data_IF_455469065043
#
_entry.id   IF_455469065043
#
_cell.length_a   1.000
_cell.length_b   1.000
_cell.length_c   1.000
_cell.angle_alpha   90.00
_cell.angle_beta   90.00
_cell.angle_gamma   90.00
#
_symmetry.space_group_name_H-M   'P 1'
#
loop_
_entity.id
_entity.type
_entity.pdbx_description
1 polymer ?
#
# COMPACT_ATOMS: atom_id res chain seq x y z
N UNK A 1 -20.97 3.16 -1.27
CA UNK A 1 -19.37 2.86 -2.31
C UNK A 1 -20.74 2.34 -3.67
N UNK A 2 -19.49 2.93 -4.97
CA UNK A 2 -20.20 2.86 -6.10
C UNK A 2 -18.97 1.61 -7.02
N UNK A 3 -19.86 1.10 -7.50
CA UNK A 3 -19.45 -0.77 -8.27
C UNK A 3 -19.76 -0.31 -9.70
N UNK A 4 -18.20 -0.72 -10.88
CA UNK A 4 -18.60 -0.23 -12.54
C UNK A 4 -17.95 -1.68 -12.57
N UNK A 5 -18.28 -2.29 -13.50
CA UNK A 5 -18.12 -3.38 -14.20
C UNK A 5 -17.36 -2.56 -15.42
N UNK A 6 -16.42 -2.12 -16.00
CA UNK A 6 -15.75 -1.66 -17.14
C UNK A 6 -14.71 -1.47 -17.15
N UNK A 7 -13.70 -1.22 -18.16
CA UNK A 7 -11.96 -1.00 -18.73
C UNK A 7 -11.82 0.42 -17.42
N UNK A 8 -10.74 0.37 -16.77
CA UNK A 8 -11.05 1.33 -16.08
C UNK A 8 -10.16 2.85 -16.84
N UNK A 9 -9.87 2.44 -17.60
CA UNK A 9 -10.01 3.78 -18.68
C UNK A 9 -10.95 4.66 -19.51
N UNK A 10 -12.28 3.84 -19.29
CA UNK A 10 -13.65 4.19 -20.24
C UNK A 10 -14.32 4.82 -18.46
N UNK A 11 -13.51 4.44 -17.34
CA UNK A 11 -14.69 4.97 -16.23
C UNK A 11 -13.44 6.50 -15.74
N UNK A 12 -12.25 6.01 -15.76
CA UNK A 12 -11.84 7.58 -14.99
C UNK A 12 -12.14 9.04 -15.99
N UNK A 13 -12.39 9.02 -17.20
CA UNK A 13 -13.24 10.41 -17.79
C UNK A 13 -14.47 10.73 -16.95
N UNK A 14 -15.02 9.88 -16.08
CA UNK A 14 -16.00 10.26 -15.14
C UNK A 14 -15.70 10.48 -13.90
N UNK A 15 -14.63 10.32 -13.32
CA UNK A 15 -14.04 10.34 -11.83
C UNK A 15 -13.52 12.48 -12.21
N UNK A 16 -13.70 12.94 -11.31
CA UNK A 16 -13.68 14.42 -11.23
C UNK A 16 -12.40 14.71 -10.71
N UNK A 17 -11.71 15.81 -11.14
CA UNK A 17 -10.46 15.99 -11.14
C UNK A 17 -10.16 16.24 -9.55
N UNK A 18 -9.32 15.45 -8.73
CA UNK A 18 -9.08 16.18 -7.18
C UNK A 18 -9.91 15.81 -6.35
N UNK A 19 -10.43 14.78 -7.01
CA UNK A 19 -11.78 13.99 -5.83
C UNK A 19 -11.55 12.81 -5.06
N UNK A 20 -10.28 12.31 -5.20
CA UNK A 20 -9.55 11.04 -4.49
C UNK A 20 -9.15 11.42 -3.70
N UNK A 21 -9.02 11.26 -2.75
CA UNK A 21 -7.99 10.79 -1.44
C UNK A 21 -6.71 9.55 -1.39
N UNK A 22 -7.71 8.43 -1.90
CA UNK A 22 -6.07 7.34 -2.03
C UNK A 22 -6.65 6.63 -3.18
N UNK A 23 -5.84 6.39 -3.88
CA UNK A 23 -5.58 5.07 -4.46
C UNK A 23 -5.48 3.54 -4.22
N UNK A 24 -5.87 3.03 -3.82
CA UNK A 24 -5.03 1.63 -3.35
C UNK A 24 -5.65 0.49 -3.99
N UNK A 25 -5.08 -0.13 -4.95
CA UNK A 25 -5.04 -1.24 -6.08
C UNK A 25 -4.36 -2.58 -6.02
N UNK A 26 -4.61 -3.37 -6.52
CA UNK A 26 -3.95 -4.62 -7.34
C UNK A 26 -3.86 -4.64 -8.31
N UNK A 27 -2.61 -3.88 -9.20
CA UNK A 27 -2.83 -3.38 -10.52
C UNK A 27 -2.35 -5.40 -11.04
N UNK A 28 -2.65 -5.66 -12.44
CA UNK A 28 -2.09 -7.14 -13.37
C UNK A 28 -0.55 -7.33 -13.58
N UNK A 29 0.12 -7.95 -13.00
CA UNK A 29 1.70 -8.18 -13.08
C UNK A 29 1.89 -8.62 -14.40
N UNK A 30 1.17 -9.30 -15.04
CA UNK A 30 2.20 -9.61 -16.09
C UNK A 30 2.57 -10.92 -16.29
N UNK A 31 2.57 -11.34 -15.11
CA UNK A 31 3.30 -12.53 -14.64
C UNK A 31 2.56 -13.75 -14.53
N UNK A 32 1.10 -14.44 -14.93
CA UNK A 32 0.42 -15.34 -15.30
C UNK A 32 -0.04 -15.27 -16.87
N UNK A 33 -0.67 -16.64 -16.88
CA UNK A 33 -1.13 -17.04 -18.21
C UNK A 33 -2.64 -16.40 -18.14
N UNK A 34 -3.16 -16.17 -17.57
CA UNK A 34 -4.67 -15.33 -17.41
C UNK A 34 -4.91 -14.46 -18.36
N UNK A 35 -5.54 -14.02 -19.28
CA UNK A 35 -5.91 -13.16 -20.60
C UNK A 35 -5.77 -11.71 -19.65
N UNK A 36 -6.70 -11.49 -18.38
CA UNK A 36 -6.55 -10.18 -17.85
C UNK A 36 -5.76 -9.77 -16.74
N UNK A 37 -4.45 -10.97 -16.87
CA UNK A 37 -3.32 -10.22 -16.22
C UNK A 37 -1.84 -9.76 -17.23
N UNK A 38 -2.30 -8.65 -17.89
CA UNK A 38 -1.70 -8.00 -18.77
C UNK A 38 -1.39 -6.36 -18.12
N UNK A 39 -0.18 -6.28 -18.47
CA UNK A 39 0.43 -4.41 -18.03
C UNK A 39 -0.35 -3.97 -17.88
N UNK A 40 -0.79 -2.66 -17.52
CA UNK A 40 -1.94 -1.37 -18.00
C UNK A 40 -0.47 -0.39 -18.22
N UNK A 41 -1.13 0.09 -19.80
CA UNK A 41 0.13 1.35 -19.93
C UNK A 41 -0.19 2.54 -18.56
N UNK A 42 1.13 1.96 -18.05
CA UNK A 42 1.60 2.98 -16.67
C UNK A 42 1.69 4.34 -17.09
N UNK A 43 2.15 5.21 -18.57
CA UNK A 43 1.99 6.35 -18.19
C UNK A 43 0.57 7.20 -18.41
N UNK A 44 -0.26 6.16 -19.21
CA UNK A 44 -1.96 6.60 -19.21
C UNK A 44 -2.75 6.56 -18.04
N UNK A 45 -2.01 5.64 -17.19
CA UNK A 45 -2.47 5.28 -15.82
C UNK A 45 -2.09 6.19 -14.67
N UNK A 46 -0.74 6.79 -14.85
CA UNK A 46 -0.08 8.14 -13.90
C UNK A 46 -0.90 9.20 -14.35
N UNK A 47 -0.80 9.71 -15.77
CA UNK A 47 -1.56 10.98 -16.02
C UNK A 47 -3.16 10.94 -15.50
N UNK A 48 -4.07 9.84 -15.33
CA UNK A 48 -5.38 10.11 -14.82
C UNK A 48 -5.26 9.82 -13.20
N UNK A 49 -4.46 9.32 -12.70
CA UNK A 49 -3.95 8.95 -11.68
C UNK A 49 -3.45 10.81 -10.71
N UNK A 50 -2.50 11.46 -11.51
CA UNK A 50 -2.18 12.43 -11.31
C UNK A 50 -3.38 13.56 -11.52
N UNK A 51 -4.27 13.25 -12.27
CA UNK A 51 -5.88 14.29 -12.50
C UNK A 51 -6.51 14.04 -11.62
N UNK A 52 -7.00 12.90 -11.09
CA UNK A 52 -8.30 12.57 -9.74
C UNK A 52 -7.69 12.37 -8.89
N UNK A 53 -6.58 12.44 -8.17
CA UNK A 53 -5.94 12.33 -7.11
C UNK A 53 -6.15 13.72 -6.59
N UNK A 54 -6.39 13.89 -5.18
CA UNK A 54 -5.95 15.58 -4.47
C UNK A 54 -4.46 15.28 -4.07
N UNK A 55 -4.17 16.94 -4.01
CA UNK A 55 -2.88 17.17 -3.87
C UNK A 55 -2.14 16.62 -2.43
N UNK A 56 -2.69 16.23 -1.17
CA UNK A 56 -2.67 15.50 -0.19
C UNK A 56 -3.11 14.03 -0.46
N UNK A 57 -3.12 13.77 -1.59
CA UNK A 57 -3.82 12.08 -1.51
C UNK A 57 -2.55 11.02 -1.98
N UNK A 58 -2.41 9.60 -2.26
CA UNK A 58 -1.65 8.88 -2.01
C UNK A 58 -2.07 7.79 -3.02
N UNK A 59 -1.23 7.02 -3.69
CA UNK A 59 -1.23 5.48 -3.93
C UNK A 59 -0.55 4.57 -3.82
N UNK A 60 -0.98 3.64 -3.43
CA UNK A 60 -0.51 2.62 -2.78
C UNK A 60 -1.16 1.68 -3.58
N UNK A 61 0.15 0.77 -4.09
CA UNK A 61 -0.51 -0.04 -5.40
C UNK A 61 0.73 -1.46 -4.76
N UNK A 62 0.06 -2.62 -4.71
CA UNK A 62 0.76 -4.31 -4.80
C UNK A 62 1.69 -4.59 -6.28
N UNK A 63 2.70 -4.88 -5.43
CA UNK A 63 3.14 -5.59 -6.67
C UNK A 63 4.15 -6.60 -6.56
N UNK A 64 4.87 -7.44 -7.24
CA UNK A 64 6.13 -8.76 -6.69
C UNK A 64 7.08 -7.92 -7.96
N UNK A 65 8.26 -9.31 -8.22
CA UNK A 65 9.31 -8.85 -8.64
C UNK A 65 9.15 -9.72 -9.95
N UNK A 66 9.48 -9.47 -11.25
CA UNK A 66 10.08 -8.14 -11.76
C UNK A 66 9.19 -7.07 -12.02
N UNK A 67 8.41 -6.81 -11.64
CA UNK A 67 7.10 -5.58 -11.98
C UNK A 67 7.04 -4.67 -11.05
N UNK A 68 7.57 -5.07 -9.41
CA UNK A 68 7.61 -3.87 -8.57
C UNK A 68 8.78 -2.87 -8.82
N UNK A 69 9.67 -3.19 -10.23
CA UNK A 69 10.60 -2.51 -10.55
C UNK A 69 10.35 -1.56 -11.46
N UNK A 70 9.96 -2.15 -12.42
CA UNK A 70 8.78 -1.30 -13.54
C UNK A 70 7.89 -0.37 -13.52
N UNK A 71 7.23 -0.63 -12.18
CA UNK A 71 6.03 0.18 -11.46
C UNK A 71 6.87 1.19 -10.79
N UNK A 72 7.82 0.81 -9.76
CA UNK A 72 8.16 1.86 -9.06
C UNK A 72 9.43 3.26 -9.88
N UNK A 73 10.11 2.22 -10.93
CA UNK A 73 10.70 3.05 -12.34
C UNK A 73 9.60 4.15 -12.78
N UNK A 74 8.53 3.69 -12.95
CA UNK A 74 7.19 4.56 -13.98
C UNK A 74 7.16 5.64 -13.30
N UNK A 75 7.52 6.20 -12.06
CA UNK A 75 7.19 7.51 -11.24
C UNK A 75 8.02 7.57 -10.24
N UNK A 76 9.48 7.64 -10.70
CA UNK A 76 10.18 8.02 -9.18
C UNK A 76 10.27 9.29 -8.70
N UNK A 77 9.38 10.16 -9.15
CA UNK A 77 9.12 11.65 -8.57
C UNK A 77 8.33 11.54 -7.10
N UNK A 78 7.22 10.43 -6.95
CA UNK A 78 6.22 10.29 -6.73
C UNK A 78 6.78 9.36 -5.60
N UNK A 79 7.35 8.10 -5.93
CA UNK A 79 7.66 7.16 -4.89
C UNK A 79 8.43 8.08 -3.67
N UNK A 80 7.87 7.17 -2.67
CA UNK A 80 8.29 7.87 -0.86
C UNK A 80 9.10 6.31 -0.83
N UNK A 81 8.49 5.71 -0.66
CA UNK A 81 8.85 3.98 0.75
C UNK A 81 8.36 2.62 0.00
N UNK A 82 8.19 1.84 0.11
CA UNK A 82 7.83 0.24 0.34
C UNK A 82 7.74 0.19 1.34
N UNK A 83 6.56 -0.83 1.18
CA UNK A 83 6.15 -1.68 2.16
C UNK A 83 6.19 -3.53 1.78
N UNK A 84 7.35 -4.12 2.77
CA UNK A 84 6.85 -5.41 2.33
C UNK A 84 5.84 -6.48 3.21
N UNK A 85 4.98 -7.00 2.31
CA UNK A 85 4.16 -7.67 3.15
C UNK A 85 4.73 -8.85 3.03
N UNK A 86 5.35 -9.52 4.36
CA UNK A 86 5.24 -10.80 4.69
C UNK A 86 3.91 -11.88 4.66
N UNK A 87 3.97 -12.76 4.12
CA UNK A 87 2.74 -13.50 3.91
C UNK A 87 2.82 -14.67 4.94
N UNK A 88 4.29 -15.18 5.45
CA UNK A 88 4.36 -16.06 6.46
C UNK A 88 4.92 -17.39 6.07
N UNK A 89 3.97 -17.60 4.93
CA UNK A 89 4.10 -18.87 4.20
C UNK A 89 4.64 -18.69 3.04
N UNK A 90 5.61 -19.09 1.82
CA UNK A 90 6.70 -19.14 1.04
C UNK A 90 5.48 -20.22 -0.28
N UNK A 91 5.56 -19.86 -1.42
CA UNK A 91 4.48 -20.15 -2.64
C UNK A 91 5.93 -20.70 -3.67
N UNK A 92 5.17 -21.05 -4.97
CA UNK A 92 6.43 -21.02 -5.64
C UNK A 92 7.05 -23.28 -5.43
N UNK A 93 6.59 -23.59 -4.96
CA UNK A 93 7.36 -25.10 -4.83
C UNK A 93 7.82 -25.71 -5.80
N UNK A 94 6.99 -25.66 -7.02
CA UNK A 94 7.41 -26.53 -8.32
C UNK A 94 9.05 -25.71 -9.00
N UNK A 95 8.96 -24.61 -8.11
CA UNK A 95 10.48 -24.43 -9.07
C UNK A 95 11.36 -23.78 -7.27
N UNK A 96 11.56 -25.03 -6.34
CA UNK A 96 12.42 -24.71 -5.14
C UNK A 96 13.39 -25.08 -5.64
N UNK A 97 13.88 -26.45 -6.62
CA UNK A 97 15.23 -26.34 -6.95
C UNK A 97 15.99 -25.26 -7.76
N UNK A 98 15.54 -24.16 -8.27
CA UNK A 98 15.92 -23.55 -9.18
C UNK A 98 16.05 -21.50 -8.31
N UNK A 99 15.20 -21.88 -7.60
CA UNK A 99 15.06 -20.64 -6.98
C UNK A 99 14.35 -20.51 -5.11
N UNK A 100 14.31 -19.23 -5.07
CA UNK A 100 13.78 -19.46 -2.87
C UNK A 100 12.20 -19.13 -3.52
N UNK A 101 11.56 -20.02 -2.56
CA UNK A 101 10.22 -19.51 -2.64
C UNK A 101 9.77 -18.04 -1.97
N UNK A 102 8.82 -17.56 -3.08
CA UNK A 102 7.79 -16.50 -2.33
C UNK A 102 7.59 -16.08 -1.31
N UNK A 103 8.00 -15.29 -0.43
CA UNK A 103 7.44 -15.13 0.84
C UNK A 103 6.94 -13.56 0.90
N UNK A 104 7.29 -12.92 -0.28
CA UNK A 104 6.76 -11.41 0.12
C UNK A 104 6.02 -10.98 -1.20
N UNK A 105 5.07 -10.13 -0.87
CA UNK A 105 5.15 -9.22 -1.54
C UNK A 105 5.17 -7.56 -1.63
N UNK A 106 5.50 -6.80 -2.58
CA UNK A 106 5.90 -5.40 -2.17
C UNK A 106 4.70 -4.30 -2.46
N UNK A 107 4.68 -3.44 -1.62
CA UNK A 107 3.04 -2.54 -1.78
C UNK A 107 4.44 -0.89 -1.49
N UNK A 108 4.10 -0.55 -2.86
CA UNK A 108 4.79 0.47 -3.53
C UNK A 108 3.89 1.42 -2.63
N UNK A 109 4.28 3.41 -2.37
CA UNK A 109 3.62 4.26 -1.68
C UNK A 109 4.05 5.10 -3.15
N UNK A 110 3.01 5.99 -3.36
CA UNK A 110 3.54 7.21 -4.29
C UNK A 110 3.00 8.14 -3.50
N UNK A 111 3.22 9.61 -3.61
CA UNK A 111 2.41 10.74 -3.20
C UNK A 111 3.27 12.36 -3.83
N UNK A 112 2.63 13.13 -4.49
CA UNK A 112 3.15 14.31 -5.08
C UNK A 112 3.95 15.15 -3.75
N UNK A 113 3.20 15.24 -2.58
CA UNK A 113 3.55 16.07 -1.80
C UNK A 113 3.28 15.15 -0.21
N UNK A 114 3.14 15.66 0.87
CA UNK A 114 2.56 15.38 2.22
C UNK A 114 1.42 14.83 2.23
N UNK A 115 0.98 13.69 2.65
CA UNK A 115 0.04 12.66 2.25
C UNK A 115 -0.44 12.41 3.72
N UNK A 116 -2.02 11.98 3.88
CA UNK A 116 -2.58 11.49 5.31
C UNK A 116 -1.63 10.36 5.44
N UNK A 117 -1.03 9.89 6.28
CA UNK A 117 -0.98 9.07 7.15
C UNK A 117 -0.81 9.00 8.83
N UNK A 118 -1.35 8.10 8.97
CA UNK A 118 -1.68 7.33 10.30
C UNK A 118 -1.34 6.68 10.81
N UNK A 119 0.00 6.43 10.99
CA UNK A 119 0.82 5.19 11.90
C UNK A 119 -0.41 4.06 12.62
N UNK A 120 0.04 3.13 12.91
CA UNK A 120 -0.68 1.69 13.42
C UNK A 120 0.35 1.92 14.27
N UNK A 121 0.00 2.36 15.91
CA UNK A 121 0.96 1.55 16.30
C UNK A 121 0.36 0.57 17.27
N UNK A 122 1.69 -0.30 17.76
CA UNK A 122 1.67 -1.65 18.44
C UNK A 122 2.48 -1.32 19.75
N UNK A 123 1.76 -1.76 20.20
CA UNK A 123 2.13 -2.38 21.80
C UNK A 123 3.23 -3.16 22.10
N UNK A 124 4.33 -3.04 22.78
CA UNK A 124 5.76 -3.85 23.29
C UNK A 124 5.76 -3.29 24.59
N UNK A 125 7.40 -3.74 24.61
CA UNK A 125 7.85 -3.70 26.07
C UNK A 125 7.81 -1.89 26.86
N UNK A 126 7.43 -1.45 27.95
CA UNK A 126 7.15 -0.42 28.07
C UNK A 126 8.98 0.07 27.86
N UNK A 127 8.94 1.40 27.44
CA UNK A 127 10.47 1.85 27.40
C UNK A 127 10.64 3.04 28.13
N UNK A 128 11.33 2.88 28.80
CA UNK A 128 11.82 3.81 29.97
C UNK A 128 13.45 4.54 29.53
N UNK A 129 13.20 5.19 28.39
CA UNK A 129 14.33 6.51 28.21
C UNK A 129 14.40 7.73 28.14
N UNK A 130 15.19 7.64 29.20
CA UNK A 130 15.25 9.56 29.56
C UNK A 130 16.71 9.77 28.61
N UNK A 131 16.13 10.74 27.78
CA UNK A 131 17.33 11.44 27.08
C UNK A 131 18.15 12.13 28.04
N UNK A 132 19.23 11.92 28.79
CA UNK A 132 19.69 12.88 29.36
C UNK A 132 20.88 13.73 28.87
N UNK A 133 21.17 13.65 27.39
CA UNK A 133 22.21 14.48 26.96
C UNK A 133 21.78 14.82 25.36
N UNK A 134 21.84 15.83 25.45
CA UNK A 134 21.63 16.78 23.60
C UNK A 134 22.34 15.36 22.63
N UNK A 135 21.90 14.87 21.94
CA UNK A 135 23.39 14.29 21.12
C UNK A 135 23.47 15.69 19.90
N UNK A 136 24.84 16.35 20.15
CA UNK A 136 25.26 17.16 19.41
C UNK A 136 25.50 16.63 17.91
N UNK A 137 25.18 15.34 17.13
CA UNK A 137 25.43 14.79 16.51
C UNK A 137 24.60 15.63 15.53
N UNK A 138 25.57 16.72 14.60
CA UNK A 138 25.46 17.32 13.20
C UNK A 138 25.73 15.94 12.18
N UNK A 139 24.47 15.02 12.53
CA UNK A 139 24.59 13.91 11.50
C UNK A 139 24.36 14.25 10.09
N UNK A 140 24.37 13.35 9.20
CA UNK A 140 23.84 13.21 7.77
C UNK A 140 22.59 13.40 7.35
N UNK A 141 21.81 14.05 8.07
CA UNK A 141 19.95 14.45 8.00
C UNK A 141 20.20 15.82 9.05
N UNK A 142 20.95 16.53 9.00
CA UNK A 142 20.53 17.14 9.43
C UNK A 142 20.66 17.89 10.81
N UNK A 143 19.72 18.93 11.58
CA UNK A 143 20.11 19.25 12.76
C UNK A 143 18.98 18.53 13.44
N UNK A 144 19.22 17.65 14.12
CA UNK A 144 18.15 17.06 15.20
C UNK A 144 17.98 17.94 16.42
N UNK A 145 16.22 18.35 16.25
CA UNK A 145 15.74 18.70 17.46
C UNK A 145 15.72 17.49 18.24
N UNK A 146 15.80 18.11 19.60
CA UNK A 146 15.75 17.08 20.41
C UNK A 146 14.92 15.76 20.93
N UNK A 147 14.99 14.52 20.71
CA UNK A 147 14.11 14.05 21.16
C UNK A 147 13.64 14.15 22.83
N UNK A 148 12.36 13.87 22.59
CA UNK A 148 11.59 14.02 23.78
C UNK A 148 12.22 12.62 24.44
N UNK A 149 12.14 12.88 26.43
CA UNK A 149 12.02 11.16 26.68
C UNK A 149 10.90 10.41 26.50
N UNK A 150 11.18 9.26 26.33
CA UNK A 150 10.17 8.41 25.76
C UNK A 150 10.01 7.22 26.59
N UNK A 151 8.46 7.37 27.55
CA UNK A 151 7.70 7.33 28.44
C UNK A 151 7.09 5.87 27.91
N UNK A 152 6.98 5.15 27.28
CA UNK A 152 5.53 4.51 26.75
C UNK A 152 5.89 3.00 26.31
N UNK A 153 4.67 2.06 25.86
CA UNK A 153 4.84 1.06 25.16
C UNK A 153 4.47 1.10 23.66
N UNK A 154 4.27 2.14 23.39
CA UNK A 154 3.53 2.27 21.86
C UNK A 154 5.05 2.13 20.99
N UNK A 155 4.80 1.19 20.16
CA UNK A 155 5.94 1.31 18.81
C UNK A 155 5.24 1.38 17.38
N UNK A 156 6.33 2.55 16.49
CA UNK A 156 6.11 2.86 15.45
C UNK A 156 5.70 1.38 14.52
N UNK A 157 5.04 1.52 13.38
CA UNK A 157 5.43 0.36 12.58
C UNK A 157 6.42 0.44 11.63
N UNK A 158 6.78 -0.68 11.49
CA UNK A 158 8.49 -0.73 10.20
C UNK A 158 7.39 -1.05 9.11
N UNK A 159 9.05 -1.30 8.29
CA UNK A 159 8.00 -1.69 6.67
C UNK A 159 7.97 -2.86 6.29
N UNK A 160 7.97 -3.84 7.43
CA UNK A 160 7.31 -4.82 7.21
C UNK A 160 6.68 -5.40 7.58
N UNK A 161 5.00 -5.90 7.08
CA UNK A 161 4.00 -6.09 7.46
C UNK A 161 3.99 -7.62 7.33
N UNK A 162 3.35 -7.71 8.70
CA UNK A 162 3.48 -9.57 8.94
C UNK A 162 1.48 -9.87 8.72
N UNK A 163 1.02 -10.36 8.09
CA UNK A 163 -0.41 -10.69 7.75
C UNK A 163 -0.24 -11.80 6.49
N UNK A 164 -0.50 -13.15 7.55
CA UNK A 164 -0.36 -14.43 7.03
C UNK A 164 -1.85 -14.33 5.87
N UNK A 165 -1.05 -15.17 4.91
CA UNK A 165 -2.41 -15.51 3.63
C UNK A 165 -3.49 -15.99 4.22
N UNK A 166 -4.55 -15.09 3.69
CA UNK A 166 -6.21 -15.71 4.01
C UNK A 166 -6.63 -17.25 3.62
N UNK A 167 -7.19 -17.48 4.31
CA UNK A 167 -7.48 -19.08 4.14
C UNK A 167 -7.91 -19.53 3.03
N UNK A 168 -6.88 -20.46 2.67
CA UNK A 168 -6.52 -20.87 1.19
C UNK A 168 -8.64 -21.55 0.86
N UNK A 169 -9.05 -22.08 1.73
CA UNK A 169 -9.87 -23.07 1.64
C UNK A 169 -11.54 -21.96 1.66
N UNK A 170 -11.27 -20.61 2.21
CA UNK A 170 -12.50 -19.48 1.76
C UNK A 170 -12.39 -18.75 1.27
N UNK A 171 -11.16 -18.45 0.18
CA UNK A 171 -11.46 -17.67 -1.20
C UNK A 171 -12.28 -17.77 -1.98
N UNK A 172 -12.92 -16.17 -2.34
CA UNK A 172 -14.27 -16.40 -3.26
C UNK A 172 -12.97 -16.12 -4.86
N UNK A 173 -12.32 -15.72 -4.73
CA UNK A 173 -11.24 -15.51 -5.97
C UNK A 173 -9.40 -15.94 -5.43
N UNK A 174 -8.88 -16.54 -6.14
CA UNK A 174 -7.52 -16.65 -6.23
C UNK A 174 -6.52 -16.10 -5.82
N UNK A 175 -6.66 -14.46 -6.50
CA UNK A 175 -5.67 -13.80 -5.92
C UNK A 175 -6.15 -12.84 -4.92
N UNK A 176 -7.33 -12.93 -4.51
CA UNK A 176 -7.71 -12.19 -2.76
C UNK A 176 -7.16 -11.75 -1.74
N UNK A 177 -6.74 -10.66 -1.75
CA UNK A 177 -5.75 -10.00 -0.69
C UNK A 177 -6.35 -10.26 1.05
N UNK A 178 -5.94 -10.37 2.08
CA UNK A 178 -6.20 -10.56 3.19
C UNK A 178 -6.84 -8.99 3.68
N UNK A 179 -8.64 -9.22 3.96
CA UNK A 179 -8.83 -8.29 4.31
C UNK A 179 -8.45 -7.38 5.70
N UNK A 180 -7.71 -7.76 6.50
CA UNK A 180 -7.11 -7.83 7.66
C UNK A 180 -5.93 -6.03 7.67
N UNK A 181 -5.08 -6.91 6.00
CA UNK A 181 -4.18 -6.12 5.00
C UNK A 181 -4.62 -4.80 4.48
N UNK A 182 -5.79 -5.40 4.07
CA UNK A 182 -6.10 -3.97 3.29
C UNK A 182 -7.00 -2.86 4.47
N UNK A 183 -7.51 -3.63 5.03
CA UNK A 183 -8.30 -2.47 6.44
C UNK A 183 -6.73 -1.78 7.34
N UNK A 184 -5.89 -2.60 7.46
CA UNK A 184 -4.43 -1.80 7.68
C UNK A 184 -4.39 -0.69 7.05
N UNK A 185 -3.70 -0.90 5.77
CA UNK A 185 -3.50 0.06 4.72
C UNK A 185 -4.78 1.86 4.37
N UNK A 186 -5.55 1.15 4.42
CA UNK A 186 -7.12 2.11 4.09
C UNK A 186 -6.52 2.98 5.70
N UNK A 187 -6.76 2.31 6.93
CA UNK A 187 -6.52 3.15 7.99
C UNK A 187 -5.13 3.95 7.95
N UNK A 188 -4.61 3.54 7.19
CA UNK A 188 -3.18 4.70 7.32
C UNK A 188 -3.03 5.33 6.65
N UNK A 189 -3.78 5.32 5.26
CA UNK A 189 -3.86 6.19 4.62
C UNK A 189 -4.97 7.18 4.37
N UNK A 190 -5.88 7.36 4.84
CA UNK A 190 -7.39 7.43 4.88
C UNK A 190 -7.68 7.94 6.00
N UNK A 191 -9.03 8.90 6.40
CA UNK A 191 -9.57 9.41 7.71
C UNK A 191 -10.87 8.93 7.13
N UNK A 192 -11.80 9.03 8.16
CA UNK A 192 -13.44 8.52 7.84
C UNK A 192 -14.05 9.65 7.28
N UNK A 193 -14.57 9.48 6.29
CA UNK A 193 -15.05 9.98 4.77
C UNK A 193 -14.60 10.31 3.54
N UNK A 194 -13.03 9.84 3.55
CA UNK A 194 -12.42 9.56 2.29
C UNK A 194 -13.02 9.14 1.66
N UNK A 195 -12.65 9.15 0.49
CA UNK A 195 -12.50 8.45 -0.73
C UNK A 195 -11.71 7.84 -1.29
N UNK A 196 -11.86 6.28 -1.44
CA UNK A 196 -10.95 5.49 -1.63
C UNK A 196 -11.46 5.16 -3.36
N UNK A 197 -10.13 4.67 -4.21
CA UNK A 197 -10.21 4.12 -5.77
C UNK A 197 -9.55 3.03 -5.65
N UNK A 198 -10.39 2.23 -5.93
CA UNK A 198 -9.53 0.81 -6.40
C UNK A 198 -9.72 0.37 -7.80
N UNK A 199 -9.25 0.72 -9.02
CA UNK A 199 -9.57 0.31 -10.46
C UNK A 199 -9.61 -0.75 -11.11
N UNK A 200 -9.07 -2.05 -10.07
CA UNK A 200 -8.71 -3.30 -10.39
C UNK A 200 -8.90 -4.51 -9.72
N UNK A 201 -10.60 -3.55 -8.93
CA UNK A 201 -11.19 -4.53 -7.25
C UNK A 201 -11.35 -5.70 -7.46
N UNK A 202 -10.70 -6.63 -8.47
CA UNK A 202 -10.97 -8.37 -7.86
C UNK A 202 -12.67 -8.59 -7.26
N UNK A 203 -11.90 -9.08 -6.22
CA UNK A 203 -12.89 -9.84 -5.15
C UNK A 203 -13.57 -8.54 -4.53
N UNK A 204 -13.05 -7.55 -4.32
CA UNK A 204 -13.67 -6.14 -3.65
C UNK A 204 -13.17 -5.84 -2.37
N UNK A 205 -12.20 -6.93 -1.84
CA UNK A 205 -11.67 -6.83 -0.90
C UNK A 205 -11.39 -5.51 -0.07
N UNK A 206 -10.88 -4.70 -0.94
CA UNK A 206 -10.64 -3.11 -1.06
C UNK A 206 -11.75 -1.95 -0.34
N UNK A 207 -12.81 -2.73 -1.42
CA UNK A 207 -14.32 -2.17 -1.19
C UNK A 207 -14.57 -2.30 0.22
N UNK A 208 -15.14 -3.05 0.99
CA UNK A 208 -15.05 -3.90 2.32
C UNK A 208 -14.27 -3.18 2.95
N UNK A 209 -12.99 -3.02 3.14
CA UNK A 209 -12.19 -2.75 3.99
C UNK A 209 -12.56 -1.17 4.60
N UNK A 210 -13.08 -0.55 2.98
CA UNK A 210 -13.14 0.95 3.22
C UNK A 210 -14.76 1.08 3.60
N UNK A 211 -16.13 0.00 3.47
CA UNK A 211 -17.32 0.27 3.82
C UNK A 211 -16.93 -0.02 5.58
N UNK A 212 -16.52 -1.17 5.92
CA UNK A 212 -16.28 -1.14 7.92
C UNK A 212 -15.18 -0.13 8.28
N UNK A 213 -14.84 0.75 7.43
CA UNK A 213 -14.18 2.01 8.00
C UNK A 213 -14.92 3.21 8.12
N UNK A 214 -16.02 3.07 7.12
CA UNK A 214 -17.04 4.34 7.10
C UNK A 214 -15.94 5.47 5.66
N UNK A 215 -15.53 4.90 4.86
CA UNK A 215 -14.43 5.43 3.51
C UNK A 215 -15.90 5.37 2.32
N UNK A 216 -16.23 6.04 1.66
CA UNK A 216 -16.88 6.10 0.49
C UNK A 216 -15.81 5.28 -0.44
#
# INVERSE_FOLDING_TARGET
STFVNADCFDVFPFIEDKSIDAIIADLPYGTTQNKWDSILPLNKLWKEYKRILKDSGCVVLFAQTPFDKVLGCSNLDWLKYEWIWDKKLGSGSLNVKKMPLKRHENILVFSKGKTTYNPQMTKGKFRNKSTSKPSSNKGNYGEITHQKDNFNDDYYPTTILEFTNANVRARVHPTEKQLSLMEYLVKTYTNEGDTVLDNTMGSGTTNLACIKLNRK
#
